data_IF_538036044006
#
_entry.id   IF_538036044006
#
_cell.length_a   1.000
_cell.length_b   1.000
_cell.length_c   1.000
_cell.angle_alpha   90.00
_cell.angle_beta   90.00
_cell.angle_gamma   90.00
#
_symmetry.space_group_name_H-M   'P 1'
#
loop_
_entity.id
_entity.type
_entity.pdbx_description
1 polymer ?
#
# COMPACT_ATOMS: atom_id res chain seq x y z
N UNK A 1 24.54 -3.16 7.37
CA UNK A 1 22.83 -3.14 6.67
C UNK A 1 23.29 -3.70 5.09
N UNK A 2 23.33 -2.71 4.37
CA UNK A 2 22.57 -2.70 2.81
C UNK A 2 22.52 -4.30 1.98
N UNK A 3 24.39 -4.96 2.72
CA UNK A 3 24.13 -6.44 1.60
C UNK A 3 23.32 -7.62 2.23
N UNK A 4 23.12 -7.02 3.79
CA UNK A 4 22.26 -8.14 4.82
C UNK A 4 20.79 -7.97 4.10
N UNK A 5 19.89 -6.89 4.05
CA UNK A 5 18.94 -6.91 3.48
C UNK A 5 18.92 -7.38 2.28
N UNK A 6 19.71 -7.17 1.19
CA UNK A 6 19.92 -7.52 -0.23
C UNK A 6 19.77 -9.40 0.02
N UNK A 7 20.14 -10.02 0.77
CA UNK A 7 20.94 -11.09 0.84
C UNK A 7 19.17 -12.05 1.30
N UNK A 8 18.67 -11.46 2.47
CA UNK A 8 17.44 -11.25 2.58
C UNK A 8 15.92 -11.55 1.45
N UNK A 9 16.29 -10.74 1.18
CA UNK A 9 15.13 -10.10 -0.07
C UNK A 9 15.88 -8.98 -1.20
N UNK A 10 16.14 -9.72 -2.06
CA UNK A 10 16.56 -9.40 -3.81
C UNK A 10 15.83 -7.71 -4.30
N UNK A 11 14.64 -7.94 -4.13
CA UNK A 11 13.61 -7.40 -4.52
C UNK A 11 13.29 -6.27 -4.18
N UNK A 12 13.81 -6.11 -2.28
CA UNK A 12 13.91 -5.42 -1.52
C UNK A 12 14.18 -3.49 -2.03
N UNK A 13 12.82 -2.80 -2.57
CA UNK A 13 13.18 -1.30 -2.73
C UNK A 13 13.33 -0.87 -1.18
N UNK A 14 13.79 0.60 -1.36
CA UNK A 14 14.47 1.44 -0.26
C UNK A 14 15.58 1.38 0.85
N UNK A 15 16.29 -0.33 -0.11
CA UNK A 15 17.33 -0.52 0.92
C UNK A 15 18.53 0.18 1.66
N UNK A 16 18.84 1.46 0.83
CA UNK A 16 19.76 2.77 1.52
C UNK A 16 19.28 3.01 2.35
N UNK A 17 18.08 3.56 2.65
CA UNK A 17 17.17 4.36 3.63
C UNK A 17 16.63 3.54 5.16
N UNK A 18 16.42 2.41 4.46
CA UNK A 18 16.87 1.29 5.85
C UNK A 18 17.80 0.82 6.00
N UNK A 19 18.97 0.83 5.38
CA UNK A 19 20.02 0.42 6.10
C UNK A 19 20.55 1.56 6.73
N UNK A 20 20.46 2.61 6.06
CA UNK A 20 20.78 4.26 7.58
C UNK A 20 20.55 3.57 8.50
N UNK A 21 19.08 3.92 8.48
CA UNK A 21 18.19 3.98 9.83
C UNK A 21 18.87 2.54 10.94
N UNK A 22 18.89 1.50 10.41
CA UNK A 22 19.67 0.50 11.16
C UNK A 22 20.82 0.65 11.68
N UNK A 23 21.88 1.40 10.72
CA UNK A 23 23.17 1.40 11.35
C UNK A 23 22.88 2.76 11.97
N UNK A 24 22.58 3.78 12.15
CA UNK A 24 22.25 4.74 13.36
C UNK A 24 21.78 4.24 14.55
N UNK A 25 20.60 3.01 14.67
CA UNK A 25 20.10 2.60 15.61
C UNK A 25 21.00 1.53 16.56
N UNK A 26 21.89 0.67 15.13
CA UNK A 26 23.31 0.20 15.88
C UNK A 26 24.37 1.04 16.33
N UNK A 27 24.82 2.42 15.77
CA UNK A 27 25.38 3.15 16.32
C UNK A 27 24.97 3.71 17.52
N UNK A 28 23.72 4.14 17.91
CA UNK A 28 22.86 4.61 19.41
C UNK A 28 23.40 3.22 20.19
N UNK A 29 23.38 2.28 20.25
CA UNK A 29 23.93 0.67 21.12
C UNK A 29 25.05 0.98 21.00
N UNK A 30 26.06 1.27 19.87
CA UNK A 30 27.54 1.05 20.27
C UNK A 30 27.53 2.44 21.31
N UNK A 31 27.28 3.50 21.44
CA UNK A 31 27.65 4.75 22.19
C UNK A 31 26.87 4.35 23.48
N UNK A 32 25.63 3.53 23.47
CA UNK A 32 25.16 3.25 25.05
C UNK A 32 26.69 2.19 25.52
N UNK A 33 26.74 1.07 24.82
CA UNK A 33 28.10 0.53 25.55
C UNK A 33 28.94 0.75 25.78
N UNK A 34 29.62 1.81 25.32
CA UNK A 34 30.44 2.38 25.64
C UNK A 34 30.89 3.40 26.68
N UNK A 35 29.71 3.99 26.97
CA UNK A 35 28.89 4.75 28.31
C UNK A 35 29.03 3.92 29.71
N UNK A 36 30.42 4.53 30.47
CA UNK A 36 30.84 3.66 31.56
C UNK A 36 29.30 3.65 32.26
N UNK A 37 28.34 4.69 32.63
CA UNK A 37 27.08 4.78 33.11
C UNK A 37 25.92 3.74 32.76
N UNK A 38 25.63 3.83 31.40
CA UNK A 38 24.61 3.21 30.70
C UNK A 38 25.15 1.38 30.42
N UNK A 39 26.10 1.36 30.72
CA UNK A 39 27.32 -0.07 29.61
C UNK A 39 26.24 -1.22 31.02
N UNK A 40 25.98 -1.31 31.91
CA UNK A 40 25.65 -2.31 32.98
C UNK A 40 23.69 -2.44 32.63
N UNK A 41 23.30 -1.80 32.26
CA UNK A 41 21.37 -1.74 31.47
C UNK A 41 21.90 -2.47 30.21
N UNK A 42 23.19 -1.68 28.89
CA UNK A 42 22.80 -2.66 28.12
C UNK A 42 23.48 -3.98 27.88
N UNK A 43 23.88 -4.49 28.46
CA UNK A 43 24.55 -5.73 28.73
C UNK A 43 23.61 -6.77 29.18
N UNK A 44 22.54 -5.96 29.89
CA UNK A 44 21.32 -6.99 30.06
C UNK A 44 20.28 -7.44 28.79
N UNK A 45 20.20 -6.45 27.89
CA UNK A 45 19.70 -6.05 26.86
C UNK A 45 20.21 -6.44 25.13
N UNK A 46 21.85 -6.85 25.25
CA UNK A 46 22.17 -7.08 23.85
C UNK A 46 21.83 -8.07 22.97
N UNK A 47 21.23 -9.12 23.48
CA UNK A 47 20.52 -10.58 22.66
C UNK A 47 19.08 -9.57 22.38
N UNK A 48 18.86 -9.44 22.83
CA UNK A 48 17.09 -8.57 22.58
C UNK A 48 17.34 -7.38 21.57
N UNK A 49 18.25 -6.67 22.09
CA UNK A 49 18.64 -5.70 21.01
C UNK A 49 18.92 -6.55 19.68
N UNK A 50 20.00 -7.19 19.21
CA UNK A 50 20.35 -7.60 18.02
C UNK A 50 19.27 -8.35 17.38
N UNK A 51 18.49 -8.97 18.18
CA UNK A 51 17.16 -9.81 17.67
C UNK A 51 16.35 -8.85 17.10
N UNK A 52 15.86 -7.46 17.94
CA UNK A 52 15.06 -6.71 17.53
C UNK A 52 15.38 -5.69 16.53
N UNK A 53 16.43 -5.53 15.89
CA UNK A 53 17.14 -5.15 14.70
C UNK A 53 16.82 -5.83 13.64
N UNK A 54 16.88 -7.35 13.60
CA UNK A 54 16.76 -7.89 12.44
C UNK A 54 15.55 -8.21 12.54
N UNK A 55 14.50 -8.42 13.12
CA UNK A 55 12.83 -8.30 13.33
C UNK A 55 12.64 -6.67 12.51
N UNK A 56 12.85 -5.47 12.71
CA UNK A 56 12.25 -4.37 12.43
C UNK A 56 13.14 -4.68 10.88
N UNK A 57 14.83 -4.80 10.57
CA UNK A 57 15.12 -4.62 9.37
C UNK A 57 13.99 -5.23 8.27
N UNK A 58 13.16 -7.17 8.62
CA UNK A 58 12.59 -7.79 8.22
C UNK A 58 11.27 -6.86 7.86
N UNK A 59 10.72 -6.25 8.68
CA UNK A 59 9.42 -5.30 8.59
C UNK A 59 9.38 -4.29 8.24
N UNK A 60 9.99 -3.63 8.37
CA UNK A 60 10.82 -2.49 7.40
C UNK A 60 10.99 -2.53 5.95
N UNK A 61 11.77 -3.48 5.51
CA UNK A 61 11.85 -4.28 4.22
C UNK A 61 9.74 -4.42 3.62
N UNK A 62 9.42 -5.55 4.63
CA UNK A 62 8.19 -5.88 4.24
C UNK A 62 7.15 -4.74 3.69
N UNK A 63 6.64 -3.78 4.69
CA UNK A 63 6.17 -2.41 4.48
C UNK A 63 6.59 -1.67 3.66
N UNK A 64 7.67 -1.11 3.47
CA UNK A 64 8.44 -0.28 2.32
C UNK A 64 8.11 -0.92 1.15
N UNK A 65 7.91 -2.52 1.10
CA UNK A 65 7.42 -2.71 -0.12
C UNK A 65 5.96 -2.92 -0.45
N UNK A 66 5.41 -3.41 0.34
CA UNK A 66 3.83 -3.12 0.81
C UNK A 66 2.88 -1.59 0.28
N UNK A 67 4.15 -0.64 0.63
CA UNK A 67 3.86 0.72 0.77
C UNK A 67 3.94 1.21 -0.92
N UNK A 68 4.81 0.79 -1.57
CA UNK A 68 5.73 1.07 -2.86
C UNK A 68 3.87 0.31 -3.60
N UNK A 69 3.87 -1.08 -3.70
CA UNK A 69 3.16 -1.74 -4.20
C UNK A 69 1.33 -0.81 -4.13
N UNK A 70 1.27 -0.56 -3.48
CA UNK A 70 0.01 -0.03 -3.11
C UNK A 70 -0.32 1.35 -3.73
N UNK A 71 1.07 1.96 -3.46
CA UNK A 71 0.89 3.47 -4.27
C UNK A 71 0.85 3.44 -5.77
N UNK A 72 1.75 2.46 -6.42
CA UNK A 72 1.59 2.27 -7.73
C UNK A 72 0.16 1.80 -8.14
N UNK A 73 -0.51 1.28 -7.60
CA UNK A 73 -1.60 0.61 -7.97
C UNK A 73 -2.94 2.08 -7.96
N UNK A 74 -2.73 2.80 -6.82
CA UNK A 74 -3.83 4.09 -6.74
C UNK A 74 -3.01 4.63 -8.21
N UNK A 75 -1.90 4.77 -8.47
CA UNK A 75 -1.67 5.92 -9.48
C UNK A 75 -2.05 5.46 -10.48
N UNK A 76 -1.88 3.94 -10.74
CA UNK A 76 -2.31 3.30 -11.95
C UNK A 76 -4.12 3.35 -12.30
N UNK A 77 -4.83 3.28 -11.24
CA UNK A 77 -5.89 3.78 -11.15
C UNK A 77 -6.33 5.39 -11.77
N UNK A 78 -5.58 6.54 -11.19
CA UNK A 78 -5.69 7.64 -11.03
C UNK A 78 -5.42 8.02 -12.48
N UNK A 79 -4.57 7.39 -13.23
CA UNK A 79 -4.17 7.53 -15.46
C UNK A 79 -5.20 6.95 -15.62
N UNK A 80 -5.78 5.57 -15.48
CA UNK A 80 -6.65 4.86 -15.87
C UNK A 80 -8.45 5.88 -16.07
N UNK A 81 -8.63 6.63 -15.03
CA UNK A 81 -9.46 7.82 -14.84
C UNK A 81 -9.50 8.96 -15.87
N UNK A 82 -8.13 9.05 -15.35
CA UNK A 82 -7.33 10.58 -16.06
C UNK A 82 -7.42 10.48 -17.93
N UNK A 83 -6.94 9.28 -18.13
CA UNK A 83 -7.13 9.16 -19.53
C UNK A 83 -8.47 8.31 -20.00
N UNK A 84 -9.63 8.27 -19.09
CA UNK A 84 -11.61 7.95 -19.38
C UNK A 84 -11.24 6.41 -19.89
N UNK A 85 -10.00 5.57 -19.97
CA UNK A 85 -9.96 4.39 -20.11
C UNK A 85 -11.18 3.72 -19.20
N UNK A 86 -11.53 3.72 -18.01
CA UNK A 86 -12.32 3.58 -16.94
C UNK A 86 -12.75 4.34 -16.37
N UNK A 87 -14.09 4.58 -15.68
CA UNK A 87 -14.45 5.60 -15.09
C UNK A 87 -15.77 5.21 -13.74
N UNK A 88 -15.52 5.90 -13.19
CA UNK A 88 -16.14 6.11 -11.93
C UNK A 88 -17.45 6.73 -12.14
N UNK A 89 -18.62 6.09 -11.64
CA UNK A 89 -20.06 7.00 -11.72
C UNK A 89 -20.67 7.28 -10.44
N UNK A 90 -21.94 8.04 -10.45
CA UNK A 90 -21.91 8.57 -8.81
C UNK A 90 -23.07 7.43 -8.60
N UNK A 91 -22.59 7.06 -7.40
CA UNK A 91 -23.44 5.80 -6.38
C UNK A 91 -25.00 6.00 -6.79
N UNK A 92 -25.35 7.17 -6.65
CA UNK A 92 -27.01 7.36 -6.80
C UNK A 92 -27.04 8.43 -7.89
N UNK A 93 -27.20 7.53 -9.10
CA UNK A 93 -27.40 8.42 -10.27
C UNK A 93 -27.63 7.55 -11.54
N UNK A 94 -28.27 7.83 -12.65
CA UNK A 94 -28.84 7.10 -13.91
C UNK A 94 -27.44 5.99 -13.91
N UNK A 95 -28.07 4.74 -14.23
CA UNK A 95 -27.30 4.00 -15.63
C UNK A 95 -26.19 4.85 -16.63
N UNK A 96 -25.17 5.24 -16.71
CA UNK A 96 -24.94 6.06 -18.03
C UNK A 96 -24.47 4.39 -18.92
N UNK A 97 -25.58 4.55 -20.04
CA UNK A 97 -25.36 3.33 -21.03
C UNK A 97 -24.37 3.38 -21.99
N UNK A 98 -23.81 2.26 -22.07
CA UNK A 98 -22.77 2.12 -22.63
C UNK A 98 -21.35 2.07 -21.98
N UNK A 99 -21.23 2.56 -20.61
CA UNK A 99 -20.57 2.48 -19.68
C UNK A 99 -19.81 1.20 -18.96
N UNK A 100 -20.80 0.32 -19.17
CA UNK A 100 -20.63 -0.80 -17.88
C UNK A 100 -19.13 -1.54 -18.05
N UNK A 101 -18.94 -1.92 -19.09
CA UNK A 101 -17.65 -2.59 -19.16
C UNK A 101 -15.96 -2.01 -19.17
N UNK A 102 -16.64 -0.39 -18.55
CA UNK A 102 -15.54 0.76 -18.01
C UNK A 102 -15.31 1.35 -17.08
N UNK A 103 -16.62 0.52 -16.66
CA UNK A 103 -17.10 1.75 -15.13
C UNK A 103 -16.25 0.33 -13.86
N UNK A 104 -15.20 1.21 -13.57
CA UNK A 104 -14.27 0.33 -12.40
C UNK A 104 -14.97 0.45 -10.98
N UNK A 105 -16.20 1.12 -10.72
CA UNK A 105 -16.85 1.82 -9.72
C UNK A 105 -17.43 2.86 -9.36
N UNK A 106 -17.70 3.20 -8.29
CA UNK A 106 -18.67 4.27 -8.22
C UNK A 106 -18.21 5.07 -7.18
N UNK A 107 -18.47 6.21 -6.90
CA UNK A 107 -18.36 7.24 -5.76
C UNK A 107 -19.59 8.09 -5.18
N UNK A 108 -19.39 8.44 -4.11
CA UNK A 108 -20.77 9.34 -3.16
C UNK A 108 -19.61 10.14 -2.23
N UNK A 109 -20.17 10.80 -1.53
CA UNK A 109 -19.65 11.62 -0.38
C UNK A 109 -18.76 10.77 0.59
N UNK A 110 -18.85 9.24 0.84
CA UNK A 110 -18.37 9.22 1.80
C UNK A 110 -17.18 7.56 1.32
N UNK A 111 -17.02 8.19 -0.43
CA UNK A 111 -15.82 8.04 -0.67
C UNK A 111 -16.10 7.17 -1.90
N UNK A 112 -14.81 6.39 -2.16
CA UNK A 112 -14.84 5.68 -3.96
C UNK A 112 -14.85 3.81 -3.09
N UNK A 113 -15.97 3.64 -4.61
CA UNK A 113 -15.98 2.10 -4.20
C UNK A 113 -15.75 1.45 -5.46
N UNK A 114 -14.48 0.46 -5.15
CA UNK A 114 -14.05 -0.12 -6.54
C UNK A 114 -14.64 -1.73 -6.38
N UNK A 115 -15.00 -2.20 -7.49
CA UNK A 115 -15.30 -3.27 -8.27
C UNK A 115 -13.95 -4.08 -7.93
N UNK A 116 -13.41 -4.74 -7.14
CA UNK A 116 -12.12 -5.28 -6.94
C UNK A 116 -11.35 -6.09 -7.96
N UNK A 117 -12.04 -6.97 -8.40
CA UNK A 117 -11.32 -7.87 -9.87
C UNK A 117 -11.55 -7.06 -11.00
N UNK A 118 -12.23 -6.11 -11.27
CA UNK A 118 -11.83 -5.21 -12.46
C UNK A 118 -10.86 -3.79 -11.94
N UNK A 119 -10.99 -3.57 -11.13
CA UNK A 119 -9.49 -2.53 -10.99
C UNK A 119 -8.09 -2.93 -10.77
N UNK A 120 -8.51 -4.41 -10.16
CA UNK A 120 -7.19 -4.78 -9.53
C UNK A 120 -6.58 -5.37 -11.70
N UNK A 121 -7.70 -5.50 -12.10
CA UNK A 121 -6.63 -6.12 -13.82
C UNK A 121 -6.75 -5.57 -14.73
N UNK A 122 -7.77 -4.10 -14.18
CA UNK A 122 -7.41 -2.68 -15.07
C UNK A 122 -5.75 -2.29 -14.95
N UNK A 123 -5.46 -2.04 -13.74
CA UNK A 123 -4.26 -1.63 -12.83
C UNK A 123 -3.38 -2.43 -13.50
N UNK A 124 -3.04 -3.78 -13.14
CA UNK A 124 -2.41 -5.19 -13.67
C UNK A 124 -2.01 -4.62 -15.09
N UNK A 125 -2.92 -4.64 -16.11
CA UNK A 125 -2.53 -4.41 -17.82
C UNK A 125 -2.27 -3.05 -18.35
N UNK A 126 -2.31 -1.81 -17.21
CA UNK A 126 -1.60 -0.67 -17.72
C UNK A 126 -0.31 -1.34 -17.03
N UNK A 127 0.11 -2.40 -16.25
CA UNK A 127 1.57 -2.00 -15.37
C UNK A 127 2.21 -3.05 -16.10
N UNK A 128 1.68 -3.85 -16.81
CA UNK A 128 2.46 -4.86 -17.23
C UNK A 128 3.71 -4.56 -17.96
N UNK A 129 4.11 -3.78 -18.57
CA UNK A 129 4.89 -3.11 -19.42
C UNK A 129 6.01 -2.54 -18.43
N UNK A 130 5.82 -1.98 -17.27
CA UNK A 130 6.50 -1.54 -16.27
C UNK A 130 6.76 -1.91 -14.76
N UNK A 131 6.77 -3.18 -15.23
CA UNK A 131 7.35 -4.36 -14.39
C UNK A 131 5.84 -4.87 -13.37
N UNK A 132 4.46 -4.05 -13.79
CA UNK A 132 3.73 -4.95 -12.93
C UNK A 132 3.32 -4.28 -11.55
N UNK A 133 2.80 -4.93 -10.53
CA UNK A 133 2.66 -5.02 -8.98
C UNK A 133 3.53 -5.98 -8.77
N UNK A 134 4.52 -6.37 -9.02
CA UNK A 134 5.89 -6.99 -9.19
C UNK A 134 5.11 -8.51 -8.34
N UNK A 135 4.26 -9.06 -9.50
CA UNK A 135 3.40 -10.38 -9.09
C UNK A 135 2.24 -10.79 -7.94
N UNK A 136 2.43 -9.20 -7.33
CA UNK A 136 1.61 -9.31 -5.91
C UNK A 136 0.15 -9.99 -6.07
N UNK A 137 -0.58 -11.10 -5.42
CA UNK A 137 -2.10 -11.39 -6.02
C UNK A 137 -3.26 -10.46 -4.75
N UNK A 138 -3.85 -9.89 -5.94
CA UNK A 138 -4.85 -9.14 -5.26
C UNK A 138 -5.47 -9.17 -3.78
N UNK A 139 -5.36 -10.46 -3.02
CA UNK A 139 -5.64 -10.67 -1.87
C UNK A 139 -4.57 -9.64 -1.14
N UNK A 140 -3.59 -10.24 -1.59
CA UNK A 140 -1.89 -9.45 -0.91
C UNK A 140 -2.18 -7.98 -1.21
N UNK A 141 -2.77 -7.08 -2.38
CA UNK A 141 -2.63 -6.08 -1.94
C UNK A 141 -3.90 -5.07 -1.59
N UNK A 142 -4.85 -6.02 -1.75
CA UNK A 142 -6.16 -5.56 -0.25
C UNK A 142 -5.37 -5.74 1.16
N UNK A 143 -4.93 -6.60 1.29
CA UNK A 143 -4.24 -6.69 3.06
C UNK A 143 -3.51 -5.37 3.17
N UNK A 144 -2.23 -5.05 1.87
CA UNK A 144 -1.52 -4.01 1.61
C UNK A 144 -1.94 -2.86 2.21
N UNK A 145 -3.34 -2.30 1.08
CA UNK A 145 -4.41 -1.20 1.10
C UNK A 145 -4.73 -0.73 2.45
N UNK A 146 -4.92 -2.04 3.69
CA UNK A 146 -5.55 -1.88 5.16
C UNK A 146 -4.27 -1.60 6.02
N UNK A 147 -3.13 -2.17 5.52
CA UNK A 147 -1.79 -1.92 6.60
C UNK A 147 -1.60 -0.33 6.41
N UNK A 148 -2.03 0.17 5.08
CA UNK A 148 -1.26 1.50 5.07
C UNK A 148 -2.58 1.98 5.24
N UNK A 149 -4.06 1.85 5.85
CA UNK A 149 -4.98 2.64 6.10
C UNK A 149 -5.94 3.35 5.24
N UNK A 150 -5.26 2.78 4.21
CA UNK A 150 -5.89 3.10 2.59
C UNK A 150 -7.99 3.04 2.84
N UNK A 151 -8.19 2.05 3.24
CA UNK A 151 -9.78 1.38 3.21
C UNK A 151 -10.43 1.88 4.74
N UNK A 152 -11.33 2.89 3.93
CA UNK A 152 -12.15 3.55 5.01
C UNK A 152 -13.11 2.26 5.85
N UNK A 153 -13.65 1.49 5.18
CA UNK A 153 -14.57 0.74 5.55
C UNK A 153 -14.19 -1.10 5.48
N UNK A 154 -14.10 -2.06 6.02
CA UNK A 154 -13.58 -3.57 5.80
C UNK A 154 -15.02 -4.25 6.51
N UNK A 155 -15.10 -5.31 5.98
CA UNK A 155 -16.01 -6.65 6.48
C UNK A 155 -15.36 -7.22 7.61
N UNK A 156 -16.12 -8.20 8.33
CA UNK A 156 -15.80 -8.70 9.96
C UNK A 156 -14.77 -10.37 9.16
N UNK A 157 -14.52 -10.13 8.00
CA UNK A 157 -13.33 -11.22 7.88
C UNK A 157 -12.61 -11.20 6.34
N UNK A 158 -13.10 -9.68 5.97
CA UNK A 158 -11.85 -8.93 4.55
C UNK A 158 -12.20 -7.86 4.35
N UNK A 159 -11.47 -7.68 3.72
CA UNK A 159 -10.84 -6.09 2.70
C UNK A 159 -12.36 -5.07 1.94
N UNK A 160 -13.38 -6.47 1.59
CA UNK A 160 -14.51 -5.78 0.60
C UNK A 160 -15.51 -5.86 1.83
N UNK A 161 -16.64 -4.86 1.40
CA UNK A 161 -17.55 -5.12 1.75
C UNK A 161 -18.88 -5.13 1.21
N UNK A 162 -20.15 -5.61 1.08
CA UNK A 162 -21.06 -5.51 0.29
C UNK A 162 -22.03 -4.15 0.27
N UNK A 163 -22.24 -3.68 -0.77
CA UNK A 163 -22.77 -2.32 -0.94
C UNK A 163 -23.65 -1.85 -2.60
N UNK A 164 -24.95 -1.53 -1.99
CA UNK A 164 -25.86 -1.67 -3.03
C UNK A 164 -25.44 -0.23 -4.09
N UNK A 165 -25.33 -1.08 -5.26
CA UNK A 165 -25.26 -0.04 -6.34
C UNK A 165 -25.99 -0.15 -7.47
N UNK A 166 -26.87 0.92 -8.35
CA UNK A 166 -27.58 0.21 -9.44
C UNK A 166 -28.60 -0.63 -8.80
N UNK A 167 -28.91 -1.71 -9.70
CA UNK A 167 -29.80 -2.46 -9.22
C UNK A 167 -29.05 -3.69 -9.00
N UNK A 168 -27.67 -4.21 -7.96
CA UNK A 168 -27.40 -5.29 -7.30
C UNK A 168 -26.72 -5.00 -6.17
N UNK A 169 -26.25 -5.94 -5.46
CA UNK A 169 -25.44 -6.13 -4.21
C UNK A 169 -24.21 -6.22 -5.08
N UNK A 170 -23.29 -5.63 -4.50
CA UNK A 170 -21.73 -5.82 -5.00
C UNK A 170 -20.79 -5.90 -3.86
N UNK A 171 -19.56 -6.71 -4.03
CA UNK A 171 -18.47 -6.57 -2.90
C UNK A 171 -17.52 -5.38 -3.54
N UNK A 172 -17.34 -4.66 -2.81
CA UNK A 172 -16.23 -3.63 -3.23
C UNK A 172 -15.08 -3.27 -2.36
N UNK A 173 -14.06 -2.76 -2.83
CA UNK A 173 -13.33 -2.06 -1.91
C UNK A 173 -13.83 -0.47 -1.25
N UNK A 174 -13.65 -0.16 -0.11
CA UNK A 174 -13.89 1.21 -0.13
C UNK A 174 -13.28 1.78 0.22
N UNK A 175 -12.56 2.78 -0.71
CA UNK A 175 -11.38 4.29 -0.08
C UNK A 175 -11.75 4.93 0.39
N UNK A 176 -10.90 6.23 0.83
CA UNK A 176 -11.09 7.56 1.09
C UNK A 176 -11.62 7.94 -0.11
N UNK A 177 -12.06 9.47 -0.19
CA UNK A 177 -12.64 10.28 -0.75
C UNK A 177 -11.80 11.01 -1.48
N UNK A 178 -11.69 11.24 -2.32
CA UNK A 178 -10.49 11.77 -3.70
C UNK A 178 -9.20 11.59 -3.55
N UNK A 179 -9.24 9.84 -3.16
CA UNK A 179 -7.70 9.20 -3.46
C UNK A 179 -7.22 8.60 -4.78
N UNK A 180 -8.42 8.72 -5.41
CA UNK A 180 -8.28 8.56 -7.05
C UNK A 180 -8.55 9.92 -7.75
N UNK A 181 -8.52 11.29 -6.90
CA UNK A 181 -8.70 12.33 -7.62
C UNK A 181 -6.96 12.61 -8.10
N UNK A 182 -6.13 12.96 -9.41
CA UNK A 182 -5.27 13.24 -9.57
C UNK A 182 -4.83 14.14 -8.39
N UNK A 183 -3.53 14.21 -8.16
CA UNK A 183 -2.93 15.29 -7.45
C UNK A 183 -3.61 16.77 -8.29
N UNK A 184 -4.19 17.50 -7.82
CA UNK A 184 -4.07 18.99 -8.62
C UNK A 184 -3.21 19.91 -7.53
N UNK A 185 -1.68 19.96 -8.67
CA UNK A 185 -0.69 20.83 -8.77
C UNK A 185 -1.22 21.86 -8.50
N UNK A 186 -1.62 22.14 -6.78
CA UNK A 186 -1.41 23.69 -6.39
C UNK A 186 -0.20 24.55 -6.77
N UNK A 187 -0.58 25.16 -8.14
CA UNK A 187 0.36 26.24 -8.92
C UNK A 187 -0.17 27.00 -8.18
N UNK A 188 0.63 27.38 -6.93
CA UNK A 188 0.30 28.93 -6.38
C UNK A 188 2.24 29.87 -6.24
#
# INVERSE_FOLDING_TARGET
>A
WANHLRSLRRDMQGVPRIATNLSTNELTWEIMWHCPALKEIAEDFAKEHAKGLKIVARDMGIQTAESLEAHRYIEALRQLLATQRFVLVPRLGEAVFGQEERQIGWFDDQGVYLLPDLAYRAACELLRDSGGLNGLSKNTLHKQLDSLGLLVNKGEGGQTIPKKCGHGLHRVLHLEPNILDGEEEESS
#
